data_IF_417150583892
#
_entry.id   IF_417150583892
#
_cell.length_a   1.000
_cell.length_b   1.000
_cell.length_c   1.000
_cell.angle_alpha   90.00
_cell.angle_beta   90.00
_cell.angle_gamma   90.00
#
_symmetry.space_group_name_H-M   'P 1'
#
loop_
_entity.id
_entity.type
_entity.pdbx_description
1 polymer ?
#
# COMPACT_ATOMS: atom_id res chain seq x y z
N UNK A 1 -7.82 -9.36 0.15
CA UNK A 1 -6.57 -9.19 0.71
C UNK A 1 -6.09 -7.72 0.55
N UNK A 2 -5.63 -6.99 1.96
CA UNK A 2 -4.96 -5.40 2.03
C UNK A 2 -3.76 -5.64 1.12
N UNK A 3 -3.28 -4.81 0.65
CA UNK A 3 -1.93 -4.50 0.02
C UNK A 3 -1.83 -2.86 0.22
N UNK A 4 -0.18 -2.66 0.43
CA UNK A 4 0.43 -1.03 0.52
C UNK A 4 0.83 -1.16 -0.87
N UNK A 5 0.49 -0.07 -1.40
CA UNK A 5 0.94 0.36 -2.89
C UNK A 5 2.26 1.01 -2.68
N UNK A 6 3.50 0.54 -3.48
CA UNK A 6 4.85 1.11 -3.51
C UNK A 6 4.86 2.21 -4.60
N UNK A 7 3.48 2.20 -5.48
CA UNK A 7 3.96 3.61 -6.38
C UNK A 7 2.65 3.69 -6.71
N UNK A 8 2.32 4.48 -7.38
CA UNK A 8 1.45 5.16 -8.04
C UNK A 8 0.28 4.16 -8.73
N UNK A 9 -0.44 3.67 -8.57
CA UNK A 9 -1.06 2.57 -9.64
C UNK A 9 -2.35 2.84 -10.14
N UNK A 10 -2.86 3.49 -11.45
CA UNK A 10 -3.92 3.91 -11.96
C UNK A 10 -5.39 2.90 -11.82
N UNK A 11 -6.29 3.66 -11.04
CA UNK A 11 -7.35 2.42 -10.73
C UNK A 11 -7.33 1.82 -9.38
N UNK A 12 -6.35 2.11 -8.81
CA UNK A 12 -6.27 1.71 -7.50
C UNK A 12 -6.27 2.20 -6.94
N UNK A 13 -5.15 3.38 -6.47
CA UNK A 13 -4.32 4.26 -5.36
C UNK A 13 -2.89 4.83 -5.87
N UNK A 14 -2.95 5.35 -4.72
CA UNK A 14 -1.70 6.17 -5.32
C UNK A 14 -0.44 5.69 -4.04
N UNK A 15 0.41 5.90 -4.50
CA UNK A 15 1.95 5.52 -3.30
C UNK A 15 1.64 5.45 -2.13
N UNK A 16 1.72 4.22 -0.95
CA UNK A 16 1.79 4.25 0.32
C UNK A 16 0.28 4.39 0.59
N UNK A 17 -0.78 4.27 -0.15
CA UNK A 17 -2.06 3.72 0.17
C UNK A 17 -2.50 2.43 0.42
N UNK A 18 -3.30 1.91 1.43
CA UNK A 18 -3.97 0.72 1.72
C UNK A 18 -4.67 0.41 0.55
N UNK A 19 -5.14 -0.44 0.16
CA UNK A 19 -6.24 -0.76 -0.36
C UNK A 19 -6.46 -2.57 -0.50
N UNK A 20 -7.65 -2.35 -0.68
CA UNK A 20 -8.12 -3.71 -0.57
C UNK A 20 -8.37 -4.40 -2.17
N UNK A 21 -7.76 -5.57 -2.06
CA UNK A 21 -7.87 -5.91 -3.61
C UNK A 21 -8.38 -7.72 -4.00
N UNK A 22 -8.68 -7.94 -4.96
CA UNK A 22 -8.72 -9.97 -4.87
C UNK A 22 -7.32 -10.10 -4.64
N UNK A 23 -7.36 -11.54 -4.26
CA UNK A 23 -6.20 -12.02 -4.11
C UNK A 23 -5.09 -12.41 -5.63
N UNK A 24 -6.17 -13.00 -6.49
CA UNK A 24 -5.80 -12.77 -7.60
C UNK A 24 -5.19 -11.49 -8.74
N UNK A 25 -6.10 -10.64 -8.42
CA UNK A 25 -5.51 -9.50 -8.69
C UNK A 25 -4.13 -9.16 -8.24
N UNK A 26 -4.12 -9.36 -6.89
CA UNK A 26 -2.59 -8.76 -6.38
C UNK A 26 -1.70 -9.74 -6.74
N UNK A 27 -2.07 -11.06 -6.91
CA UNK A 27 -1.05 -11.93 -7.05
C UNK A 27 -0.68 -11.90 -8.14
N UNK A 28 -1.01 -11.92 -9.45
CA UNK A 28 -0.97 -11.86 -10.69
C UNK A 28 -0.77 -10.70 -11.19
N UNK A 29 -0.69 -9.60 -10.87
CA UNK A 29 -0.73 -8.60 -11.17
C UNK A 29 0.47 -7.52 -10.08
N UNK A 30 -0.21 -7.24 -9.64
CA UNK A 30 0.66 -6.28 -8.44
C UNK A 30 1.90 -6.71 -7.92
N UNK A 31 2.37 -7.67 -7.28
CA UNK A 31 3.56 -8.27 -6.89
C UNK A 31 4.26 -8.70 -7.95
N UNK A 32 4.09 -9.58 -8.83
CA UNK A 32 4.96 -9.50 -9.97
C UNK A 32 5.96 -8.69 -10.40
N UNK A 33 5.00 -7.49 -10.56
CA UNK A 33 5.34 -5.89 -11.37
C UNK A 33 5.64 -5.33 -9.73
N UNK A 34 5.49 -5.70 -8.67
CA UNK A 34 6.33 -4.92 -7.55
C UNK A 34 5.46 -3.58 -7.16
N UNK A 35 4.22 -3.46 -7.85
CA UNK A 35 3.09 -2.34 -7.77
C UNK A 35 2.77 -1.81 -6.30
N UNK A 36 2.51 -3.21 -5.35
CA UNK A 36 2.36 -3.36 -4.18
C UNK A 36 3.10 -4.56 -3.29
N UNK A 37 2.70 -3.94 -2.01
CA UNK A 37 3.23 -5.75 -1.20
C UNK A 37 1.83 -5.97 -0.10
N UNK A 38 2.24 -7.09 0.61
CA UNK A 38 1.35 -7.61 1.56
C UNK A 38 1.29 -6.21 2.54
N UNK A 39 -0.08 -6.38 2.38
CA UNK A 39 -0.16 -5.38 4.27
C UNK A 39 -0.23 -6.16 5.30
N UNK A 40 1.01 -6.08 6.10
CA UNK A 40 1.45 -6.39 7.33
C UNK A 40 1.14 -5.55 8.18
N UNK A 41 0.92 -5.93 9.37
CA UNK A 41 0.49 -4.70 10.14
C UNK A 41 1.40 -3.87 10.67
N UNK A 42 2.52 -4.65 10.84
CA UNK A 42 4.35 -3.73 10.91
C UNK A 42 3.81 -2.79 9.81
N UNK A 43 3.90 -3.10 8.64
CA UNK A 43 3.80 -2.14 7.33
C UNK A 43 2.83 -0.74 7.39
N UNK A 44 1.11 -1.82 8.21
CA UNK A 44 0.54 -0.49 8.34
C UNK A 44 0.77 0.45 9.40
N UNK A 45 1.52 0.00 10.66
CA UNK A 45 1.51 1.02 11.61
C UNK A 45 2.49 1.93 10.73
N UNK A 46 3.90 1.09 10.34
CA UNK A 46 4.83 2.10 10.09
C UNK A 46 4.33 3.38 8.69
N UNK A 47 3.54 3.33 7.97
CA UNK A 47 2.56 3.66 7.39
C UNK A 47 2.31 5.05 7.69
N UNK A 48 1.56 4.69 8.73
CA UNK A 48 0.50 5.36 9.75
C UNK A 48 1.15 6.55 10.31
N UNK A 49 2.30 5.81 11.09
CA UNK A 49 3.41 6.58 11.64
C UNK A 49 4.20 7.77 11.11
N UNK A 50 4.54 7.35 9.44
CA UNK A 50 5.04 8.22 8.77
C UNK A 50 3.96 9.34 8.37
N UNK A 51 2.54 9.25 8.14
CA UNK A 51 1.82 10.01 7.86
C UNK A 51 1.33 11.08 8.97
N UNK A 52 0.96 11.05 10.16
CA UNK A 52 1.13 11.08 11.38
C UNK A 52 2.44 12.16 11.86
N UNK A 53 3.74 11.50 11.88
CA UNK A 53 4.82 12.28 11.41
C UNK A 53 4.68 13.65 10.45
N UNK A 54 4.20 13.54 9.17
CA UNK A 54 4.09 14.90 8.17
C UNK A 54 3.56 15.54 8.91
N UNK A 55 2.31 15.31 9.28
CA UNK A 55 1.06 16.48 9.91
C UNK A 55 1.70 17.19 10.56
N UNK A 56 2.69 16.18 11.41
CA UNK A 56 3.20 16.79 13.28
C UNK A 56 3.96 17.39 12.53
N UNK A 57 4.63 18.12 11.24
CA UNK A 57 5.33 18.83 11.00
C UNK A 57 4.84 20.13 10.64
N UNK A 58 3.99 20.35 10.30
CA UNK A 58 3.24 21.35 10.01
C UNK A 58 2.67 22.39 11.30
#
# INVERSE_FOLDING_TARGET
>A
MKVILNQDVGGVGRKSEIRQVSDGYAANYLFPRKLASLATENAVERIESEKKQQKSVK
#
